data_IF_345225979574
#
_entry.id   IF_345225979574
#
_cell.length_a   1.000
_cell.length_b   1.000
_cell.length_c   1.000
_cell.angle_alpha   90.00
_cell.angle_beta   90.00
_cell.angle_gamma   90.00
#
_symmetry.space_group_name_H-M   'P 1'
#
loop_
_entity.id
_entity.type
_entity.pdbx_description
1 polymer ?
#
# COMPACT_ATOMS: atom_id res chain seq x y z
N UNK A 1 -2.85 -33.93 26.94
CA UNK A 1 -1.53 -33.64 26.10
C UNK A 1 -0.79 -32.77 25.61
N UNK A 2 -1.92 -31.50 25.70
CA UNK A 2 -1.31 -30.38 25.17
C UNK A 2 -1.96 -29.96 24.05
N UNK A 3 -2.92 -30.22 23.59
CA UNK A 3 -3.56 -30.21 21.95
C UNK A 3 -4.73 -28.89 21.90
N UNK A 4 -4.88 -28.68 22.89
CA UNK A 4 -6.21 -27.57 23.98
C UNK A 4 -5.16 -26.19 23.39
N UNK A 5 -4.18 -26.42 24.08
CA UNK A 5 -2.98 -25.66 24.23
C UNK A 5 -2.72 -25.01 22.78
N UNK A 6 -2.09 -26.29 21.81
CA UNK A 6 -1.90 -25.84 20.65
C UNK A 6 -3.36 -24.95 19.67
N UNK A 7 -4.38 -25.48 19.96
CA UNK A 7 -5.41 -25.11 19.15
C UNK A 7 -5.40 -23.65 19.36
N UNK A 8 -5.11 -23.20 21.24
CA UNK A 8 -5.47 -21.81 21.44
C UNK A 8 -4.08 -20.71 20.83
N UNK A 9 -3.04 -21.72 20.27
CA UNK A 9 -2.19 -20.96 20.40
C UNK A 9 -2.05 -20.63 18.67
N UNK A 10 -2.31 -21.30 17.94
CA UNK A 10 -2.99 -21.55 16.51
C UNK A 10 -4.03 -20.41 16.09
N UNK A 11 -4.79 -20.52 16.87
CA UNK A 11 -6.09 -19.27 16.88
C UNK A 11 -5.34 -17.90 17.32
N UNK A 12 -4.46 -18.06 18.29
CA UNK A 12 -4.18 -16.53 18.64
C UNK A 12 -2.85 -16.30 17.64
N UNK A 13 -2.29 -17.26 16.91
CA UNK A 13 -1.16 -16.73 16.00
C UNK A 13 -2.18 -16.09 14.53
N UNK A 14 -3.36 -16.63 14.03
CA UNK A 14 -4.18 -16.59 12.95
C UNK A 14 -5.29 -14.83 13.52
N UNK A 15 -5.33 -14.67 14.54
CA UNK A 15 -5.69 -13.48 15.27
C UNK A 15 -4.66 -12.16 14.74
N UNK A 16 -3.33 -12.53 15.10
CA UNK A 16 -2.32 -11.36 14.82
C UNK A 16 -2.27 -11.43 12.84
N UNK A 17 -2.27 -12.33 12.47
CA UNK A 17 -1.60 -12.32 11.05
C UNK A 17 -3.67 -11.57 10.45
N UNK A 18 -4.46 -11.86 10.89
CA UNK A 18 -5.68 -11.14 10.41
C UNK A 18 -5.48 -9.86 10.90
N UNK A 19 -4.85 -9.07 11.76
CA UNK A 19 -4.67 -7.48 12.25
C UNK A 19 -5.30 -7.44 13.28
N UNK A 20 -5.50 -8.56 13.98
CA UNK A 20 -6.18 -8.20 15.82
C UNK A 20 -4.77 -7.12 16.58
N UNK A 21 -5.38 -6.11 16.95
CA UNK A 21 -4.18 -5.17 17.50
C UNK A 21 -3.57 -5.76 18.73
N UNK A 22 -4.79 -6.32 19.86
CA UNK A 22 -3.90 -7.00 20.72
C UNK A 22 -4.20 -8.43 20.67
N UNK A 23 -3.65 -9.63 20.95
CA UNK A 23 -4.01 -10.62 22.12
C UNK A 23 -3.52 -11.64 22.58
N UNK A 24 -3.96 -11.93 23.91
CA UNK A 24 -3.30 -11.92 25.00
C UNK A 24 -3.67 -13.47 25.14
N UNK A 25 -3.02 -14.75 25.72
CA UNK A 25 -3.47 -16.10 25.55
C UNK A 25 -2.68 -16.35 27.39
N UNK A 26 -4.14 -17.33 28.05
CA UNK A 26 -4.10 -17.08 29.10
C UNK A 26 -3.91 -18.50 29.76
N UNK A 27 -2.76 -19.63 29.82
CA UNK A 27 -2.66 -20.81 30.55
C UNK A 27 -3.16 -20.91 31.91
N UNK A 28 -4.55 -20.92 32.53
CA UNK A 28 -5.39 -21.32 33.47
C UNK A 28 -4.49 -21.78 34.47
N UNK A 29 -3.72 -22.89 34.36
CA UNK A 29 -3.17 -23.98 35.32
C UNK A 29 -1.75 -23.25 35.39
N UNK A 30 -1.10 -22.50 35.04
CA UNK A 30 0.48 -22.00 34.96
C UNK A 30 0.18 -20.18 34.71
N UNK A 31 -0.76 -19.63 35.14
CA UNK A 31 -0.56 -17.93 35.85
C UNK A 31 -1.46 -17.96 36.87
N UNK A 32 -1.23 -16.95 37.05
CA UNK A 32 -1.62 -16.39 38.31
C UNK A 32 -3.57 -15.75 37.51
N UNK A 33 -4.53 -16.69 38.45
CA UNK A 33 -6.36 -16.41 38.08
C UNK A 33 -6.44 -15.29 38.06
N UNK A 34 -5.69 -14.05 39.09
CA UNK A 34 -6.48 -12.76 38.67
C UNK A 34 -6.17 -11.92 37.86
N UNK A 35 -5.16 -12.22 37.32
CA UNK A 35 -4.86 -11.80 35.73
C UNK A 35 -5.16 -11.89 34.46
N UNK A 36 -6.35 -13.32 34.86
CA UNK A 36 -6.69 -14.16 33.46
C UNK A 36 -7.90 -13.36 33.63
N UNK A 37 -8.67 -13.03 35.04
CA UNK A 37 -10.87 -12.13 35.58
C UNK A 37 -10.04 -11.06 34.48
N UNK A 38 -8.83 -10.08 35.04
CA UNK A 38 -8.60 -8.84 34.91
C UNK A 38 -8.91 -8.76 33.14
N UNK A 39 -7.72 -9.68 32.45
CA UNK A 39 -7.82 -9.23 31.08
C UNK A 39 -9.07 -9.60 30.38
N UNK A 40 -10.08 -10.82 30.98
CA UNK A 40 -11.37 -11.07 31.03
C UNK A 40 -12.33 -9.58 30.87
N UNK A 41 -12.23 -8.91 31.90
CA UNK A 41 -12.95 -7.55 32.09
C UNK A 41 -12.07 -6.31 31.30
N UNK A 42 -10.62 -6.85 30.99
CA UNK A 42 -10.12 -5.67 30.32
C UNK A 42 -10.90 -5.91 28.86
N UNK A 43 -10.54 -6.81 28.15
CA UNK A 43 -11.02 -6.87 26.74
C UNK A 43 -12.50 -7.08 25.98
N UNK A 44 -12.88 -6.46 24.92
CA UNK A 44 -13.83 -6.85 23.99
C UNK A 44 -14.34 -8.64 24.06
N UNK A 45 -13.49 -9.00 23.70
CA UNK A 45 -13.65 -10.57 23.02
C UNK A 45 -12.80 -11.80 23.90
N UNK A 46 -13.80 -12.43 24.04
CA UNK A 46 -12.95 -13.62 25.08
C UNK A 46 -13.02 -14.90 24.38
N UNK A 47 -12.10 -15.77 23.82
CA UNK A 47 -12.16 -17.20 23.53
C UNK A 47 -11.92 -18.21 24.90
N UNK A 48 -12.80 -19.09 24.81
CA UNK A 48 -12.58 -20.42 26.23
C UNK A 48 -12.34 -21.58 26.14
N UNK A 49 -11.55 -21.94 25.87
CA UNK A 49 -10.69 -23.36 25.14
C UNK A 49 -9.96 -23.94 26.52
N UNK A 50 -11.00 -25.33 26.57
CA UNK A 50 -11.03 -26.45 27.56
C UNK A 50 -11.13 -27.83 26.86
N UNK A 51 -10.57 -28.62 28.12
CA UNK A 51 -11.21 -30.21 27.67
C UNK A 51 -12.35 -30.67 28.45
N UNK A 52 -13.09 -31.39 28.17
CA UNK A 52 -13.94 -32.53 28.97
C UNK A 52 -13.49 -33.13 29.62
N UNK A 53 -14.04 -33.05 31.24
CA UNK A 53 -13.30 -34.01 32.03
C UNK A 53 -14.45 -34.11 33.00
N UNK A 54 -14.27 -36.10 33.39
CA UNK A 54 -15.25 -36.23 34.25
C UNK A 54 -16.47 -35.90 34.04
N UNK A 55 -17.04 -35.85 32.84
CA UNK A 55 -18.45 -35.42 32.47
C UNK A 55 -18.38 -33.94 32.50
N UNK A 56 -17.44 -32.93 32.57
CA UNK A 56 -17.68 -31.40 33.15
C UNK A 56 -16.58 -31.19 32.65
N UNK A 57 -15.98 -30.06 32.71
CA UNK A 57 -14.93 -28.95 32.37
C UNK A 57 -13.99 -29.12 33.26
N UNK A 58 -12.23 -28.64 33.14
CA UNK A 58 -11.63 -28.84 33.66
C UNK A 58 -11.45 -27.93 35.20
N UNK A 59 -10.76 -28.16 35.91
CA UNK A 59 -11.51 -27.28 36.99
C UNK A 59 -11.38 -25.82 36.88
N UNK A 60 -9.52 -25.81 36.69
CA UNK A 60 -9.59 -24.08 36.69
C UNK A 60 -10.62 -23.30 35.59
N UNK A 61 -10.61 -24.01 34.29
CA UNK A 61 -12.07 -23.15 33.40
C UNK A 61 -13.06 -22.99 34.29
N UNK A 62 -13.37 -23.98 35.20
CA UNK A 62 -14.67 -23.58 35.90
C UNK A 62 -14.96 -22.72 37.20
N UNK A 63 -13.23 -22.88 37.78
CA UNK A 63 -13.04 -21.72 39.19
C UNK A 63 -13.25 -20.39 38.08
N UNK A 64 -12.22 -20.44 36.64
CA UNK A 64 -12.17 -18.99 36.20
C UNK A 64 -14.00 -18.41 35.25
N UNK A 65 -14.44 -19.11 35.27
CA UNK A 65 -15.95 -18.84 34.81
C UNK A 65 -17.15 -18.28 35.62
N UNK A 66 -16.74 -18.86 36.83
CA UNK A 66 -17.10 -18.71 38.02
C UNK A 66 -17.02 -17.59 38.99
N UNK A 67 -15.76 -16.80 38.65
CA UNK A 67 -14.90 -15.69 39.27
C UNK A 67 -15.27 -14.90 37.88
N UNK A 68 -15.91 -14.92 36.56
CA UNK A 68 -16.38 -13.64 36.11
C UNK A 68 -17.79 -13.72 36.41
N UNK A 69 -18.85 -14.91 36.68
CA UNK A 69 -20.28 -14.22 36.92
C UNK A 69 -20.41 -13.79 38.34
N UNK A 70 -19.42 -14.49 39.37
CA UNK A 70 -19.88 -13.87 40.46
C UNK A 70 -19.66 -12.05 40.29
N UNK A 71 -18.79 -11.65 39.10
CA UNK A 71 -18.04 -9.87 39.11
C UNK A 71 -19.28 -9.18 38.11
N UNK A 72 -20.09 -10.13 37.85
CA UNK A 72 -21.02 -9.58 36.72
C UNK A 72 -20.76 -9.50 35.39
N UNK A 73 -19.59 -10.05 35.40
CA UNK A 73 -19.31 -10.50 33.37
C UNK A 73 -20.54 -10.13 32.60
N UNK A 74 -20.10 -8.80 31.66
CA UNK A 74 -21.33 -8.97 30.77
C UNK A 74 -20.67 -7.56 29.10
N UNK A 75 -21.50 -7.88 28.09
CA UNK A 75 -21.11 -7.23 27.00
C UNK A 75 -20.25 -7.63 26.28
N UNK A 76 -19.72 -8.89 26.06
CA UNK A 76 -18.75 -9.43 25.49
C UNK A 76 -18.70 -10.12 24.30
N UNK A 77 -18.12 -10.24 23.62
CA UNK A 77 -17.89 -11.41 22.12
C UNK A 77 -17.45 -12.51 22.74
N UNK A 78 -18.09 -13.84 22.85
CA UNK A 78 -17.48 -15.19 23.52
C UNK A 78 -17.33 -15.90 22.38
N UNK A 79 -15.99 -17.02 22.43
CA UNK A 79 -15.51 -17.81 21.38
C UNK A 79 -15.60 -19.20 22.18
N UNK A 80 -16.08 -20.61 21.78
CA UNK A 80 -15.70 -21.55 22.57
C UNK A 80 -14.65 -22.50 21.62
N UNK A 81 -13.71 -22.71 22.51
CA UNK A 81 -13.45 -24.51 21.74
C UNK A 81 -13.31 -25.33 22.40
N UNK A 82 -13.71 -26.56 22.29
CA UNK A 82 -13.56 -27.98 23.34
C UNK A 82 -12.96 -28.73 22.65
N UNK A 83 -12.57 -29.72 23.72
CA UNK A 83 -11.33 -30.93 23.72
C UNK A 83 -12.14 -31.98 24.30
N UNK A 84 -12.47 -33.27 23.60
CA UNK A 84 -13.16 -34.36 24.08
C UNK A 84 -12.73 -35.56 23.23
N UNK A 85 -12.43 -36.76 23.62
CA UNK A 85 -11.83 -38.01 22.80
C UNK A 85 -13.19 -38.42 22.45
N UNK A 86 -14.48 -38.67 23.49
CA UNK A 86 -15.69 -39.55 22.90
C UNK A 86 -16.91 -38.67 22.47
N UNK A 87 -17.44 -37.76 23.38
CA UNK A 87 -18.51 -36.66 23.77
C UNK A 87 -17.52 -35.63 24.24
N UNK A 88 -17.19 -34.46 23.54
CA UNK A 88 -16.58 -32.83 23.79
C UNK A 88 -18.32 -32.62 24.55
N UNK A 89 -18.17 -32.13 25.44
CA UNK A 89 -19.18 -31.40 26.63
C UNK A 89 -19.27 -30.03 26.65
N UNK A 90 -17.61 -29.71 26.65
CA UNK A 90 -17.34 -28.73 27.37
C UNK A 90 -17.83 -27.44 26.61
N UNK A 91 -18.15 -27.06 25.47
CA UNK A 91 -18.75 -25.63 25.03
C UNK A 91 -20.10 -25.49 25.80
N UNK A 92 -20.80 -26.61 25.53
CA UNK A 92 -22.15 -26.65 26.37
C UNK A 92 -22.26 -26.31 27.80
N UNK A 93 -21.06 -26.82 28.47
CA UNK A 93 -20.94 -26.67 29.97
C UNK A 93 -21.05 -25.14 30.19
N UNK A 94 -19.81 -24.39 29.54
CA UNK A 94 -19.00 -22.96 30.14
C UNK A 94 -20.23 -22.18 29.03
N UNK A 95 -21.36 -22.66 28.29
CA UNK A 95 -22.12 -21.72 27.84
C UNK A 95 -23.39 -21.61 28.55
N UNK A 96 -23.63 -22.86 29.14
CA UNK A 96 -24.68 -22.54 30.64
C UNK A 96 -24.34 -21.76 31.78
N UNK A 97 -23.05 -21.87 31.85
CA UNK A 97 -22.01 -21.05 33.15
C UNK A 97 -22.81 -19.69 33.19
N UNK A 98 -22.73 -19.46 31.65
CA UNK A 98 -22.35 -17.88 31.51
C UNK A 98 -24.08 -17.61 31.22
N UNK A 99 -24.65 -18.47 31.47
CA UNK A 99 -26.54 -18.09 30.67
C UNK A 99 -26.88 -16.94 31.22
N UNK A 100 -26.60 -16.87 33.00
CA UNK A 100 -27.31 -15.06 33.92
C UNK A 100 -26.20 -14.12 33.25
N UNK A 101 -25.11 -14.12 32.17
CA UNK A 101 -24.68 -12.86 32.25
C UNK A 101 -25.21 -12.67 30.63
N UNK A 102 -25.29 -11.18 31.38
CA UNK A 102 -25.91 -10.28 30.37
C UNK A 102 -25.63 -9.73 28.88
N UNK A 103 -26.21 -9.68 27.99
CA UNK A 103 -25.50 -9.36 26.61
C UNK A 103 -24.06 -9.65 25.79
N UNK A 104 -24.08 -11.38 26.31
CA UNK A 104 -22.91 -12.00 25.47
C UNK A 104 -23.60 -12.14 24.07
N UNK A 105 -22.35 -11.74 23.17
CA UNK A 105 -22.50 -12.38 21.90
C UNK A 105 -21.75 -13.55 21.51
N UNK A 106 -23.00 -14.90 21.70
CA UNK A 106 -21.64 -15.61 21.24
C UNK A 106 -21.27 -15.54 19.56
N UNK A 107 -20.03 -16.32 19.31
CA UNK A 107 -19.42 -16.43 18.28
C UNK A 107 -20.29 -17.65 17.56
N UNK A 108 -20.48 -17.84 16.40
CA UNK A 108 -21.41 -18.84 15.49
C UNK A 108 -20.95 -20.31 15.50
N UNK A 109 -18.94 -19.83 15.21
CA UNK A 109 -18.18 -21.14 15.29
C UNK A 109 -17.65 -21.76 16.20
N UNK A 110 -17.98 -23.11 16.50
CA UNK A 110 -17.46 -23.46 17.94
C UNK A 110 -16.49 -24.40 17.45
N UNK A 111 -15.23 -24.54 17.92
CA UNK A 111 -14.58 -25.62 17.37
C UNK A 111 -14.06 -26.78 18.38
N UNK A 112 -14.54 -27.95 17.61
CA UNK A 112 -14.70 -29.17 18.08
C UNK A 112 -13.56 -30.25 17.92
N UNK A 113 -12.68 -30.17 18.70
CA UNK A 113 -11.87 -31.32 18.91
C UNK A 113 -11.90 -32.63 19.48
N UNK A 114 -11.82 -33.27 18.61
CA UNK A 114 -11.64 -34.91 19.27
C UNK A 114 -10.32 -35.50 19.34
N UNK A 115 -9.79 -35.36 20.76
CA UNK A 115 -7.91 -35.38 21.04
C UNK A 115 -7.38 -34.60 20.31
N UNK A 116 -6.70 -34.97 19.07
CA UNK A 116 -5.87 -34.23 18.11
C UNK A 116 -6.59 -33.29 17.12
N UNK A 117 -5.75 -31.97 17.14
CA UNK A 117 -6.27 -31.42 15.67
C UNK A 117 -5.40 -31.95 14.43
N UNK A 118 -7.23 -31.84 13.74
CA UNK A 118 -7.51 -32.47 12.10
C UNK A 118 -7.48 -30.66 11.63
N UNK A 119 -7.40 -31.38 10.08
CA UNK A 119 -7.52 -30.03 9.18
C UNK A 119 -8.56 -29.20 9.06
N UNK A 120 -9.82 -29.95 9.31
CA UNK A 120 -11.26 -29.33 9.53
C UNK A 120 -11.14 -28.45 11.14
N UNK A 121 -10.58 -28.84 12.09
CA UNK A 121 -10.16 -27.59 13.18
C UNK A 121 -9.92 -26.49 12.95
N UNK A 122 -8.92 -27.17 11.87
CA UNK A 122 -7.51 -25.66 11.15
C UNK A 122 -8.65 -24.80 10.73
N UNK A 123 -9.47 -25.46 9.68
CA UNK A 123 -10.68 -24.36 9.25
C UNK A 123 -11.54 -23.73 10.41
N UNK A 124 -12.21 -24.50 11.27
CA UNK A 124 -12.85 -23.82 12.29
C UNK A 124 -12.31 -22.54 12.98
N UNK A 125 -11.14 -22.82 13.04
CA UNK A 125 -10.00 -21.65 13.90
C UNK A 125 -9.82 -20.74 13.04
N UNK A 126 -9.69 -21.01 11.76
CA UNK A 126 -9.96 -20.06 10.55
C UNK A 126 -10.84 -19.27 10.39
N UNK A 127 -12.07 -19.52 10.68
CA UNK A 127 -13.80 -19.30 10.44
C UNK A 127 -13.86 -17.96 11.99
N UNK A 128 -13.67 -18.81 12.98
CA UNK A 128 -13.56 -18.42 14.35
C UNK A 128 -13.12 -16.96 14.19
N UNK A 129 -11.34 -16.67 13.64
CA UNK A 129 -10.22 -16.08 13.61
C UNK A 129 -10.95 -15.02 12.94
N UNK A 130 -11.97 -15.16 11.85
CA UNK A 130 -12.64 -14.15 10.94
C UNK A 130 -13.56 -13.21 11.74
N UNK A 131 -14.51 -14.14 12.22
CA UNK A 131 -15.60 -14.18 12.75
C UNK A 131 -15.00 -12.96 14.11
N UNK A 132 -13.78 -13.09 14.58
CA UNK A 132 -13.63 -11.94 15.89
C UNK A 132 -13.01 -11.25 15.48
N UNK A 133 -12.10 -10.96 14.00
CA UNK A 133 -11.41 -9.88 13.03
C UNK A 133 -12.34 -9.19 12.92
N UNK A 134 -13.20 -9.20 12.19
CA UNK A 134 -14.06 -8.72 11.18
C UNK A 134 -14.26 -7.31 11.17
N UNK A 135 -14.71 -6.92 12.43
CA UNK A 135 -14.42 -5.48 12.53
C UNK A 135 -13.13 -4.67 12.36
N UNK A 136 -12.19 -5.20 12.84
CA UNK A 136 -10.54 -5.10 12.25
C UNK A 136 -10.57 -5.17 10.25
N UNK A 137 -11.01 -6.35 10.17
CA UNK A 137 -10.96 -6.28 8.44
C UNK A 137 -11.48 -4.98 8.20
N UNK A 138 -13.44 -5.23 7.99
CA UNK A 138 -13.86 -3.99 7.37
C UNK A 138 -13.18 -2.45 7.70
N UNK A 139 -12.43 -2.33 9.02
CA UNK A 139 -11.87 -0.86 9.02
C UNK A 139 -10.45 -0.97 8.55
N UNK A 140 -9.82 -1.78 8.18
CA UNK A 140 -8.97 -1.85 7.18
C UNK A 140 -9.08 -1.58 6.10
N UNK A 141 -10.02 -2.48 5.53
CA UNK A 141 -10.93 -2.07 3.82
C UNK A 141 -11.19 -0.56 3.97
N UNK A 142 -11.81 -0.21 4.99
CA UNK A 142 -12.05 0.99 5.42
C UNK A 142 -11.06 2.24 5.22
N UNK A 143 -10.14 2.34 5.77
CA UNK A 143 -9.03 2.90 5.52
C UNK A 143 -8.04 2.36 4.46
N UNK A 144 -8.16 1.52 3.41
CA UNK A 144 -7.49 1.25 2.07
C UNK A 144 -8.17 1.59 1.33
N UNK A 145 -9.99 1.82 1.13
CA UNK A 145 -10.47 3.13 0.17
C UNK A 145 -10.64 4.27 0.28
N UNK A 146 -10.54 4.54 1.76
CA UNK A 146 -9.90 5.90 1.78
C UNK A 146 -9.22 7.07 1.23
N UNK A 147 -8.03 6.07 1.10
CA UNK A 147 -7.15 6.97 0.52
C UNK A 147 -6.39 5.86 -0.42
N UNK A 148 -7.56 5.90 -1.38
CA UNK A 148 -6.93 5.40 -2.70
C UNK A 148 -5.88 6.21 -3.67
N UNK A 149 -4.70 5.70 -3.74
CA UNK A 149 -3.64 6.90 -4.56
C UNK A 149 -4.10 6.72 -6.02
N UNK A 150 -5.17 5.66 -6.64
CA UNK A 150 -5.17 5.38 -7.80
C UNK A 150 -6.00 6.73 -8.55
N UNK A 151 -6.77 6.79 -7.70
CA UNK A 151 -8.13 8.66 -7.41
C UNK A 151 -7.17 9.56 -8.13
N UNK A 152 -5.62 9.63 -7.78
CA UNK A 152 -4.80 10.72 -8.16
C UNK A 152 -4.75 10.82 -10.34
N UNK A 153 -4.67 9.38 -10.33
CA UNK A 153 -4.42 9.04 -11.82
C UNK A 153 -5.68 9.80 -12.56
N UNK A 154 -6.72 9.47 -12.01
CA UNK A 154 -8.20 9.87 -12.72
C UNK A 154 -8.10 11.91 -13.21
N UNK A 155 -6.84 12.44 -12.68
CA UNK A 155 -6.65 13.72 -12.69
C UNK A 155 -6.13 13.78 -14.24
N UNK A 156 -6.30 14.20 -15.01
CA UNK A 156 -6.33 14.40 -16.72
C UNK A 156 -4.99 15.32 -16.65
N UNK A 157 -3.62 14.58 -16.92
CA UNK A 157 -2.32 15.01 -16.93
C UNK A 157 -2.01 14.86 -18.57
N UNK A 158 -1.32 16.19 -18.58
CA UNK A 158 -0.58 16.19 -19.98
C UNK A 158 1.10 15.62 -19.42
N UNK A 159 2.02 15.31 -20.89
CA UNK A 159 3.20 14.54 -20.48
C UNK A 159 4.33 15.36 -21.07
N UNK A 160 5.04 16.00 -20.89
CA UNK A 160 5.82 17.52 -20.96
C UNK A 160 7.84 17.16 -20.45
N UNK A 161 8.47 17.14 -21.49
CA UNK A 161 10.04 17.13 -21.25
C UNK A 161 10.14 18.85 -20.58
N UNK A 162 10.87 18.54 -19.34
CA UNK A 162 11.09 20.12 -18.58
C UNK A 162 12.68 19.90 -18.90
N UNK A 163 13.09 20.96 -19.92
CA UNK A 163 14.66 21.20 -19.69
C UNK A 163 15.15 22.35 -18.90
N UNK A 164 16.54 22.24 -18.46
CA UNK A 164 17.15 23.31 -17.47
C UNK A 164 19.09 22.93 -18.24
N UNK A 165 19.49 23.84 -18.10
CA UNK A 165 21.16 23.88 -18.09
C UNK A 165 21.70 24.47 -16.43
N UNK A 166 22.98 23.43 -16.08
CA UNK A 166 23.22 23.60 -14.96
C UNK A 166 24.48 24.54 -14.74
N UNK A 167 25.00 25.17 -15.93
CA UNK A 167 26.32 25.79 -16.41
C UNK A 167 27.23 25.59 -17.62
N UNK A 168 26.84 23.59 -17.52
CA UNK A 168 28.06 23.01 -17.74
C UNK A 168 27.24 22.39 -19.17
N UNK A 169 26.13 21.86 -19.05
CA UNK A 169 25.50 20.62 -19.53
C UNK A 169 23.90 20.66 -19.32
N UNK A 170 23.66 20.67 -20.65
CA UNK A 170 21.63 20.80 -20.69
C UNK A 170 21.47 19.06 -19.79
N UNK A 171 19.72 20.00 -19.45
CA UNK A 171 19.36 18.69 -18.93
C UNK A 171 17.48 18.35 -18.92
N UNK A 172 17.37 17.55 -19.14
CA UNK A 172 15.97 17.13 -19.39
C UNK A 172 15.29 15.96 -18.60
N UNK A 173 13.65 16.05 -18.07
CA UNK A 173 13.22 14.96 -17.30
C UNK A 173 11.52 15.16 -18.30
N UNK A 174 11.02 13.77 -17.93
CA UNK A 174 9.62 13.84 -17.73
C UNK A 174 8.57 14.28 -16.65
N UNK A 175 7.56 15.21 -16.84
CA UNK A 175 7.01 15.82 -15.95
C UNK A 175 5.34 15.25 -16.50
N UNK A 176 4.36 15.47 -15.32
CA UNK A 176 2.72 15.43 -15.88
C UNK A 176 2.31 16.78 -14.85
N UNK A 177 3.38 17.31 -14.09
CA UNK A 177 2.50 18.28 -13.07
C UNK A 177 2.93 19.32 -13.97
N UNK A 178 2.48 19.52 -14.81
CA UNK A 178 2.13 21.11 -15.81
C UNK A 178 0.81 21.78 -15.30
N UNK A 179 0.76 22.90 -14.70
CA UNK A 179 -0.42 23.44 -14.81
C UNK A 179 -0.33 25.08 -15.31
N UNK A 180 -1.41 25.68 -15.95
CA UNK A 180 -1.58 27.26 -16.25
C UNK A 180 -2.31 27.52 -14.94
N UNK A 181 -1.91 28.91 -14.09
CA UNK A 181 -2.14 28.90 -13.30
C UNK A 181 -3.19 30.41 -13.07
N UNK A 182 -2.36 31.67 -14.77
CA UNK A 182 -3.07 33.02 -14.96
C UNK A 182 -3.02 32.96 -16.30
N UNK A 183 -3.71 33.45 -16.80
CA UNK A 183 -3.99 34.47 -18.21
C UNK A 183 -3.32 35.55 -18.33
N UNK A 184 -3.24 36.67 -17.11
CA UNK A 184 -2.74 37.93 -17.37
C UNK A 184 -2.59 38.25 -15.69
N UNK A 185 -0.66 38.14 -15.90
CA UNK A 185 0.35 37.92 -16.45
C UNK A 185 0.16 35.90 -16.84
N UNK A 186 0.46 35.58 -17.94
CA UNK A 186 0.75 34.27 -18.02
C UNK A 186 1.94 33.57 -16.95
N UNK A 187 1.16 32.38 -16.29
CA UNK A 187 1.75 32.08 -15.26
C UNK A 187 1.88 30.54 -15.30
N UNK A 188 2.99 29.73 -14.74
CA UNK A 188 2.27 28.25 -15.11
C UNK A 188 3.30 28.00 -13.58
N UNK A 189 2.78 26.79 -13.04
CA UNK A 189 3.09 25.97 -11.66
C UNK A 189 3.81 24.65 -12.21
N UNK A 190 4.82 24.33 -12.39
CA UNK A 190 5.82 22.90 -12.49
C UNK A 190 6.08 22.40 -11.36
N UNK A 191 5.43 21.19 -11.20
CA UNK A 191 5.99 20.43 -9.56
C UNK A 191 7.10 19.18 -10.32
N UNK A 192 7.95 19.61 -9.46
CA UNK A 192 9.30 18.34 -9.39
C UNK A 192 9.40 17.54 -8.06
N UNK A 193 9.73 16.52 -8.25
CA UNK A 193 10.06 15.38 -6.99
C UNK A 193 11.48 16.03 -6.94
N UNK A 194 11.87 16.53 -5.40
CA UNK A 194 12.98 17.05 -5.05
C UNK A 194 14.31 15.84 -4.99
N UNK A 195 14.36 14.49 -5.25
CA UNK A 195 15.39 13.63 -5.78
C UNK A 195 15.38 13.68 -6.98
N UNK A 196 14.82 14.05 -7.98
CA UNK A 196 15.50 14.57 -9.39
C UNK A 196 16.56 15.93 -9.51
N UNK A 197 17.55 15.62 -10.30
CA UNK A 197 18.71 16.70 -10.01
C UNK A 197 18.05 17.82 -11.24
N UNK A 198 17.16 17.95 -11.86
CA UNK A 198 16.82 19.20 -12.63
C UNK A 198 15.83 19.71 -11.71
N UNK A 199 15.43 19.41 -10.75
CA UNK A 199 14.80 19.94 -9.17
C UNK A 199 16.02 21.64 -8.54
N UNK A 200 17.25 20.59 -8.52
CA UNK A 200 18.40 21.40 -8.16
C UNK A 200 19.12 22.59 -8.70
N UNK A 201 18.91 21.91 -10.29
CA UNK A 201 19.31 22.86 -11.36
C UNK A 201 18.54 24.10 -11.42
N UNK A 202 17.33 23.89 -11.51
CA UNK A 202 16.10 24.95 -11.43
C UNK A 202 16.07 25.62 -10.42
N UNK A 203 15.91 25.41 -8.91
CA UNK A 203 15.91 26.17 -7.99
C UNK A 203 17.17 27.02 -8.11
N UNK A 204 18.66 26.75 -8.70
CA UNK A 204 19.69 27.44 -8.40
C UNK A 204 19.60 28.26 -9.69
N UNK A 205 19.12 28.39 -11.20
CA UNK A 205 19.29 28.89 -12.23
C UNK A 205 18.14 30.00 -12.03
N UNK A 206 16.91 29.45 -12.34
CA UNK A 206 15.42 30.05 -11.84
C UNK A 206 14.80 30.11 -13.11
N UNK A 207 15.61 29.29 -14.24
CA UNK A 207 15.05 29.56 -15.63
C UNK A 207 14.37 27.83 -16.06
N UNK A 208 13.77 27.65 -16.69
CA UNK A 208 13.52 26.46 -17.15
C UNK A 208 12.72 26.25 -18.41
N UNK A 209 12.86 25.37 -19.42
CA UNK A 209 11.66 25.46 -20.68
C UNK A 209 10.84 24.14 -20.25
N UNK A 210 9.86 24.27 -20.97
CA UNK A 210 8.40 22.97 -20.70
C UNK A 210 8.51 22.78 -22.25
N UNK A 211 8.43 21.53 -22.66
CA UNK A 211 8.31 21.02 -24.41
C UNK A 211 6.79 20.56 -23.74
N UNK A 212 5.95 20.27 -24.50
CA UNK A 212 4.65 19.77 -24.19
C UNK A 212 4.79 18.58 -25.46
N UNK A 213 4.78 17.20 -24.80
CA UNK A 213 5.08 15.91 -25.93
C UNK A 213 3.21 15.70 -26.63
N UNK A 214 3.45 15.80 -28.02
CA UNK A 214 2.87 15.35 -28.73
C UNK A 214 2.26 14.07 -29.04
N UNK A 215 0.97 13.17 -29.34
CA UNK A 215 1.30 11.76 -29.20
C UNK A 215 1.94 10.94 -30.30
N UNK A 216 2.07 11.82 -31.22
CA UNK A 216 3.94 11.32 -31.98
C UNK A 216 5.10 11.02 -31.30
N UNK A 217 5.27 11.33 -30.31
CA UNK A 217 6.18 11.49 -29.01
C UNK A 217 6.51 9.45 -29.36
N UNK A 218 7.68 9.01 -29.75
CA UNK A 218 8.16 7.85 -29.31
C UNK A 218 8.47 7.17 -27.86
N UNK A 219 8.27 5.90 -27.75
CA UNK A 219 8.75 5.31 -26.02
C UNK A 219 10.32 5.64 -25.71
N UNK A 220 10.74 5.61 -26.82
CA UNK A 220 12.59 6.74 -26.63
C UNK A 220 12.28 7.49 -25.85
N UNK A 221 11.61 8.79 -26.25
CA UNK A 221 11.64 10.24 -25.29
C UNK A 221 11.39 10.17 -23.64
N UNK A 222 10.35 8.85 -23.21
CA UNK A 222 10.46 8.38 -21.92
C UNK A 222 11.60 7.71 -21.59
N UNK A 223 12.23 6.73 -21.92
CA UNK A 223 13.46 6.27 -21.59
C UNK A 223 14.43 7.18 -21.63
N UNK A 224 14.97 8.39 -22.57
CA UNK A 224 15.95 9.11 -21.98
C UNK A 224 15.91 9.77 -21.08
N UNK A 225 14.40 10.63 -21.03
CA UNK A 225 14.09 11.57 -20.47
C UNK A 225 13.90 11.39 -19.00
N UNK A 226 12.60 9.87 -18.58
CA UNK A 226 12.34 9.52 -17.86
C UNK A 226 12.85 8.64 -16.93
N UNK A 227 13.74 7.51 -17.72
CA UNK A 227 14.39 6.63 -16.65
C UNK A 227 16.25 6.78 -16.37
N UNK A 228 16.69 7.62 -17.03
CA UNK A 228 17.86 8.27 -16.58
C UNK A 228 17.95 9.49 -15.65
N UNK A 229 19.29 9.75 -14.98
CA UNK A 229 19.45 10.94 -14.55
C UNK A 229 20.66 11.34 -15.19
N UNK A 230 19.96 13.28 -15.38
CA UNK A 230 21.27 13.67 -16.26
C UNK A 230 22.38 13.90 -15.04
N UNK A 231 23.10 13.71 -13.77
CA UNK A 231 24.03 13.30 -13.05
C UNK A 231 24.94 11.85 -13.70
N UNK A 232 24.20 11.14 -14.86
CA UNK A 232 25.09 10.34 -14.76
C UNK A 232 25.42 10.24 -16.32
N UNK A 233 24.33 10.87 -17.23
CA UNK A 233 24.67 10.74 -18.69
C UNK A 233 24.06 11.92 -18.90
N UNK A 234 24.82 12.44 -20.25
CA UNK A 234 24.32 13.76 -21.11
C UNK A 234 22.79 13.10 -22.21
N UNK A 235 21.65 13.62 -21.90
CA UNK A 235 20.52 13.19 -22.18
C UNK A 235 20.58 13.65 -23.77
N UNK A 236 21.16 14.97 -24.06
CA UNK A 236 20.77 15.14 -25.34
C UNK A 236 22.18 15.13 -26.40
N UNK A 237 23.01 14.04 -26.11
CA UNK A 237 24.02 13.82 -26.84
C UNK A 237 23.71 13.12 -28.05
N UNK A 238 22.58 12.33 -28.46
CA UNK A 238 21.95 11.83 -29.71
C UNK A 238 20.51 12.17 -30.15
N UNK A 239 19.79 13.94 -29.25
CA UNK A 239 19.02 14.23 -29.69
C UNK A 239 19.17 15.90 -30.22
N UNK A 240 18.52 16.07 -31.39
CA UNK A 240 18.50 17.02 -32.09
C UNK A 240 17.49 18.19 -31.31
N UNK A 241 18.23 18.70 -31.33
CA UNK A 241 17.99 20.79 -30.23
C UNK A 241 17.76 21.65 -31.00
N UNK A 242 16.52 22.81 -30.52
CA UNK A 242 17.15 23.76 -30.42
C UNK A 242 17.28 24.87 -29.02
N UNK A 243 17.79 25.95 -29.31
CA UNK A 243 17.77 26.64 -28.32
C UNK A 243 16.41 27.86 -28.54
N UNK A 244 15.83 28.23 -26.99
CA UNK A 244 15.09 29.28 -27.09
C UNK A 244 15.85 30.82 -26.50
N UNK A 245 14.40 31.90 -26.43
CA UNK A 245 15.16 33.35 -26.41
C UNK A 245 15.59 32.94 -24.25
N UNK A 246 15.91 31.90 -24.14
CA UNK A 246 16.65 32.28 -22.39
C UNK A 246 17.31 30.64 -22.55
N UNK A 247 17.96 30.71 -24.06
CA UNK A 247 19.33 29.77 -24.20
C UNK A 247 19.22 28.39 -23.46
N UNK A 248 18.10 27.91 -23.33
CA UNK A 248 17.64 26.10 -22.74
C UNK A 248 17.53 25.94 -23.98
N UNK A 249 17.96 24.70 -24.43
CA UNK A 249 17.42 23.66 -25.07
C UNK A 249 15.64 23.59 -25.05
N UNK A 250 14.95 23.10 -26.21
CA UNK A 250 14.04 22.75 -26.73
C UNK A 250 13.65 21.67 -28.03
N UNK A 251 13.05 20.68 -27.78
CA UNK A 251 12.47 19.58 -28.70
C UNK A 251 12.21 19.63 -29.84
N UNK A 252 12.91 20.04 -31.25
CA UNK A 252 11.76 20.54 -32.36
C UNK A 252 11.07 19.60 -33.04
N UNK A 253 11.25 17.83 -31.97
CA UNK A 253 10.38 16.63 -32.85
C UNK A 253 9.54 16.51 -31.57
N UNK A 254 8.42 16.12 -31.96
CA UNK A 254 7.47 14.98 -30.73
C UNK A 254 6.89 16.29 -29.72
N UNK A 255 6.98 17.12 -30.26
CA UNK A 255 6.46 18.03 -29.04
C UNK A 255 5.01 19.00 -30.48
N UNK A 256 4.18 19.65 -29.78
CA UNK A 256 3.18 20.44 -30.54
C UNK A 256 3.28 22.14 -29.94
N UNK A 257 3.61 22.22 -28.90
CA UNK A 257 4.22 23.55 -28.08
C UNK A 257 5.50 23.44 -27.12
N UNK A 258 6.16 24.67 -27.01
CA UNK A 258 6.93 24.63 -25.96
C UNK A 258 7.13 26.02 -25.15
N UNK A 259 7.46 26.24 -23.90
CA UNK A 259 7.20 27.64 -22.98
C UNK A 259 8.68 27.58 -22.85
N UNK A 260 9.36 28.97 -22.23
CA UNK A 260 10.26 29.29 -21.73
C UNK A 260 9.78 30.30 -20.62
N UNK A 261 10.31 29.33 -19.62
CA UNK A 261 9.94 30.40 -17.85
C UNK A 261 10.89 30.56 -16.99
N UNK A 262 10.28 31.93 -16.16
CA UNK A 262 11.26 32.46 -15.37
C UNK A 262 10.87 31.98 -14.45
N UNK A 263 11.70 31.53 -12.73
CA UNK A 263 10.73 31.17 -11.44
C UNK A 263 10.34 32.40 -10.61
N UNK A 264 9.52 32.51 -10.14
CA UNK A 264 9.01 33.65 -9.15
C UNK A 264 9.23 33.44 -8.12
N UNK A 265 8.54 32.28 -8.02
CA UNK A 265 8.25 31.53 -6.73
C UNK A 265 8.69 30.04 -6.49
N UNK A 266 8.85 29.65 -5.63
CA UNK A 266 9.35 28.42 -5.23
C UNK A 266 8.32 28.02 -3.94
N UNK A 267 7.70 26.85 -3.95
CA UNK A 267 6.77 26.38 -2.78
C UNK A 267 7.47 24.94 -2.37
N UNK A 268 7.97 24.55 -1.22
CA UNK A 268 8.31 24.17 -0.66
C UNK A 268 7.01 22.28 -0.35
N UNK A 269 6.88 21.81 -0.69
CA UNK A 269 5.39 20.75 -0.93
C UNK A 269 6.21 19.12 -0.22
N UNK A 270 7.06 19.37 0.89
CA UNK A 270 7.45 17.97 1.64
C UNK A 270 8.42 17.39 0.11
N UNK A 271 7.48 16.05 -1.13
CA UNK A 271 8.77 15.02 -2.08
C UNK A 271 9.07 16.14 -2.59
N UNK A 272 8.49 17.29 -3.18
CA UNK A 272 8.51 17.90 -4.11
C UNK A 272 8.66 19.40 -4.23
N UNK A 273 8.70 20.40 -4.97
CA UNK A 273 8.86 21.64 -5.08
C UNK A 273 8.29 21.92 -6.42
N UNK A 274 7.25 23.03 -6.12
CA UNK A 274 6.13 23.93 -6.97
C UNK A 274 7.31 25.07 -7.35
N UNK A 275 7.38 25.13 -8.84
CA UNK A 275 8.00 26.38 -9.04
C UNK A 275 6.73 27.41 -9.54
N UNK A 276 6.67 28.16 -9.42
CA UNK A 276 5.69 29.24 -9.65
C UNK A 276 6.26 29.72 -10.80
N UNK A 277 6.34 30.05 -12.24
CA UNK A 277 6.60 30.66 -13.22
C UNK A 277 6.04 31.33 -14.28
N UNK A 278 6.72 32.94 -14.27
CA UNK A 278 6.23 33.59 -15.69
C UNK A 278 6.73 32.89 -17.17
N UNK A 279 5.58 33.18 -17.67
CA UNK A 279 6.10 32.35 -19.52
C UNK A 279 6.77 33.50 -19.88
N UNK A 280 8.20 33.41 -20.68
CA UNK A 280 8.77 34.36 -21.42
C UNK A 280 8.85 34.53 -22.57
N UNK A 281 8.38 32.83 -23.08
CA UNK A 281 8.47 32.87 -24.63
C UNK A 281 7.21 31.48 -25.11
N UNK A 282 6.98 31.46 -25.78
CA UNK A 282 5.39 30.40 -26.02
C UNK A 282 5.73 30.54 -27.69
N UNK A 283 5.45 29.16 -27.80
CA UNK A 283 5.56 29.08 -29.37
C UNK A 283 4.28 27.98 -29.54
N UNK A 284 3.50 27.29 -30.49
CA UNK A 284 3.12 26.28 -31.42
C UNK A 284 3.59 25.55 -32.24
N UNK A 285 4.53 24.19 -32.04
CA UNK A 285 5.14 23.71 -32.66
C UNK A 285 4.14 22.84 -34.38
N UNK A 286 3.17 22.53 -33.79
CA UNK A 286 2.53 21.60 -34.72
C UNK A 286 0.85 21.31 -34.15
N UNK A 287 0.00 21.28 -34.77
CA UNK A 287 -1.34 21.24 -34.89
C UNK A 287 -1.63 19.90 -33.85
N UNK A 288 -0.61 18.47 -33.61
CA UNK A 288 -0.65 18.10 -33.08
C UNK A 288 -1.65 17.22 -32.32
N UNK A 289 -2.51 16.47 -31.57
CA UNK A 289 -2.95 16.57 -30.09
C UNK A 289 -1.94 16.51 -28.81
N UNK A 290 -1.98 16.66 -28.24
CA UNK A 290 -0.90 16.99 -27.01
C UNK A 290 -1.24 15.40 -26.22
N UNK A 291 0.08 15.03 -25.79
CA UNK A 291 0.26 13.55 -25.29
C UNK A 291 -0.72 13.50 -23.63
N UNK A 292 -1.40 13.11 -23.50
CA UNK A 292 -1.63 12.71 -21.79
C UNK A 292 -1.23 11.41 -21.58
N UNK A 293 -1.34 11.75 -20.38
CA UNK A 293 -0.95 10.42 -19.69
C UNK A 293 -1.77 9.26 -19.69
N UNK A 294 -2.53 9.23 -19.58
CA UNK A 294 -3.69 8.27 -20.21
C UNK A 294 -3.46 7.74 -21.37
N UNK A 295 -3.18 8.23 -22.48
CA UNK A 295 -3.08 8.45 -23.91
C UNK A 295 -1.73 7.53 -23.58
N UNK A 296 -0.75 8.04 -23.40
CA UNK A 296 0.68 6.89 -22.98
C UNK A 296 0.73 5.76 -22.16
N UNK A 297 -0.31 5.68 -21.07
CA UNK A 297 -0.09 4.32 -20.76
C UNK A 297 -1.02 3.32 -21.73
N UNK A 298 -1.71 3.57 -22.54
CA UNK A 298 -2.51 2.73 -23.56
C UNK A 298 -1.70 2.34 -25.01
N UNK A 299 -0.88 3.81 -25.60
CA UNK A 299 -0.39 3.63 -26.80
C UNK A 299 0.70 3.72 -26.75
N UNK A 300 1.79 3.88 -25.96
CA UNK A 300 3.15 4.51 -26.03
C UNK A 300 3.80 3.68 -24.84
N UNK A 301 3.56 3.10 -23.94
CA UNK A 301 4.09 2.43 -22.66
C UNK A 301 4.28 0.91 -23.35
N UNK A 302 5.15 0.40 -23.75
CA UNK A 302 5.48 -1.13 -23.77
C UNK A 302 4.72 -1.79 -22.92
N UNK A 303 3.58 -3.04 -23.59
CA UNK A 303 3.38 -3.95 -22.09
C UNK A 303 4.00 -4.99 -22.42
N UNK A 304 4.31 -5.33 -20.99
CA UNK A 304 5.13 -6.38 -20.74
C UNK A 304 4.53 -7.52 -21.12
N UNK A 305 5.93 -8.29 -21.87
CA UNK A 305 5.60 -9.92 -22.75
C UNK A 305 5.68 -10.31 -21.63
N UNK A 306 4.61 -10.75 -20.94
CA UNK A 306 4.54 -11.49 -19.72
C UNK A 306 4.51 -13.53 -20.08
N UNK A 307 3.59 -13.85 -21.36
CA UNK A 307 4.00 -14.86 -22.04
C UNK A 307 4.85 -15.93 -21.36
N UNK A 308 5.02 -16.87 -20.63
CA UNK A 308 5.88 -17.92 -20.84
C UNK A 308 6.90 -16.99 -19.21
N UNK A 309 6.77 -16.15 -18.75
CA UNK A 309 7.84 -15.81 -17.92
C UNK A 309 7.53 -15.96 -16.41
N UNK A 310 7.79 -16.43 -15.49
CA UNK A 310 7.09 -16.26 -14.10
C UNK A 310 8.63 -14.71 -13.26
N UNK A 311 8.00 -14.35 -12.63
CA UNK A 311 8.19 -13.46 -11.29
C UNK A 311 7.54 -12.34 -11.38
N UNK A 312 8.11 -10.83 -11.26
CA UNK A 312 7.49 -10.06 -11.19
C UNK A 312 7.39 -8.70 -11.81
N UNK A 313 6.41 -7.92 -12.44
CA UNK A 313 6.64 -6.70 -13.36
C UNK A 313 6.34 -5.89 -12.64
N UNK A 314 7.57 -4.50 -12.92
CA UNK A 314 7.35 -3.50 -12.63
C UNK A 314 5.95 -2.99 -12.96
N UNK A 315 4.72 -2.30 -12.35
CA UNK A 315 3.77 -1.34 -12.80
C UNK A 315 3.72 -0.49 -13.99
N UNK A 316 5.17 0.67 -12.86
CA UNK A 316 5.97 1.82 -13.81
C UNK A 316 6.59 1.53 -15.10
N UNK A 317 7.42 0.39 -14.96
CA UNK A 317 8.18 0.91 -16.66
C UNK A 317 8.12 -0.24 -17.60
N UNK A 318 7.30 -1.90 -16.84
CA UNK A 318 7.10 -2.80 -17.40
C UNK A 318 8.49 -3.71 -17.06
N UNK A 319 9.72 -3.23 -16.32
CA UNK A 319 10.87 -4.20 -16.09
C UNK A 319 10.04 -5.57 -15.66
N UNK A 320 11.09 -6.75 -16.29
CA UNK A 320 10.42 -8.15 -15.47
C UNK A 320 11.42 -8.42 -14.28
N UNK A 321 11.52 -8.81 -12.98
CA UNK A 321 12.30 -9.23 -12.56
C UNK A 321 11.96 -10.57 -12.36
N UNK A 322 13.22 -11.84 -13.00
CA UNK A 322 13.25 -12.84 -13.07
C UNK A 322 13.32 -13.68 -11.77
N UNK A 323 12.97 -14.18 -10.84
CA UNK A 323 12.67 -14.45 -9.40
C UNK A 323 11.67 -14.75 -8.95
N UNK A 324 11.47 -16.14 -7.88
CA UNK A 324 10.44 -16.68 -7.26
C UNK A 324 9.99 -15.60 -6.14
N UNK A 325 10.88 -15.06 -5.61
CA UNK A 325 10.08 -14.06 -4.90
C UNK A 325 10.83 -12.16 -4.83
N UNK A 326 10.53 -11.43 -4.65
CA UNK A 326 10.75 -10.23 -4.93
C UNK A 326 11.46 -9.51 -3.40
N UNK A 327 12.54 -9.16 -3.17
CA UNK A 327 13.15 -8.66 -1.41
C UNK A 327 12.30 -7.50 -1.62
N UNK A 328 12.13 -6.97 -0.28
CA UNK A 328 11.45 -6.29 0.24
C UNK A 328 12.07 -4.86 -0.27
N UNK A 329 13.55 -5.15 -0.18
CA UNK A 329 14.37 -3.64 -0.47
C UNK A 329 14.76 -3.40 -1.76
N UNK A 330 14.02 -3.96 -2.76
CA UNK A 330 14.22 -4.14 -4.59
C UNK A 330 13.70 -3.12 -4.96
N UNK A 331 14.92 -2.31 -5.90
CA UNK A 331 14.46 -0.86 -6.39
C UNK A 331 14.89 -1.83 -8.10
N UNK A 332 13.70 -1.05 -8.42
CA UNK A 332 13.66 -1.49 -10.20
C UNK A 332 14.81 -0.91 -10.96
N UNK A 333 15.31 -1.94 -12.01
CA UNK A 333 17.34 -1.29 -12.54
C UNK A 333 16.53 0.44 -13.28
N UNK A 334 15.60 0.08 -14.12
CA UNK A 334 15.32 1.29 -15.02
C UNK A 334 14.58 2.55 -14.20
N UNK A 335 13.24 2.08 -13.96
CA UNK A 335 12.48 3.57 -13.26
C UNK A 335 12.94 3.81 -11.82
N UNK A 336 14.02 2.86 -11.06
CA UNK A 336 14.25 3.25 -9.59
C UNK A 336 12.89 3.21 -8.59
N UNK A 337 11.75 2.54 -8.89
CA UNK A 337 10.85 2.23 -7.91
C UNK A 337 10.91 1.32 -7.02
N UNK A 338 10.56 1.05 -5.89
CA UNK A 338 10.22 0.39 -4.88
C UNK A 338 10.00 -0.79 -5.26
N UNK A 339 10.08 -2.20 -4.44
CA UNK A 339 9.15 -3.10 -4.37
C UNK A 339 7.87 -3.09 -4.60
N UNK A 340 7.29 -2.51 -3.71
CA UNK A 340 5.56 -1.51 -3.74
C UNK A 340 5.22 -1.86 -4.94
N UNK A 341 5.98 -1.42 -6.39
CA UNK A 341 5.37 -1.19 -7.15
C UNK A 341 5.49 -2.10 -8.38
N UNK A 342 6.04 -3.73 -7.54
CA UNK A 342 5.68 -4.63 -8.69
C UNK A 342 4.70 -5.23 -8.49
N UNK A 343 4.14 -5.97 -9.11
CA UNK A 343 3.17 -7.09 -9.54
C UNK A 343 3.40 -8.75 -9.71
N UNK A 344 2.77 -9.64 -8.75
CA UNK A 344 3.49 -11.09 -9.65
C UNK A 344 2.82 -11.36 -11.10
N UNK A 345 3.76 -11.88 -11.73
CA UNK A 345 3.43 -12.55 -13.14
C UNK A 345 2.84 -13.87 -13.00
N UNK A 346 1.59 -14.05 -13.05
CA UNK A 346 0.68 -15.26 -13.43
C UNK A 346 0.09 -16.37 -12.60
#
# INVERSE_FOLDING_TARGET
>A
YGNTKKAAETLAAKLTEKGCPKVVLCDLARMDMSKAVENAFRYGKLVLATTTYNADIFPFMREFIDHLTERGFKKRTVGLMENGSWAPMAAKIMKGMLEGSKDITWLNTTVKITSSLSEDNLKEIDTMAEELCREYIARSDEKANKHDMTALFKIGYGLYVVTSNDGTRDNGLIVNTVSQLTDNPFRVAVNINKANYSHHVIKKTGILNVNCLSVEAPFEVFQNFGFQSGRNVDKFESWETCRSDNDLVFLPKYINAFMSLKVEQYVDLDTHGMFICTVTEARVMSDKETMTYTYYQKNVKPKPETDGKKGFVCKICGYIYEGDTLPDDYICPLCKHGAADFEPIG
#
